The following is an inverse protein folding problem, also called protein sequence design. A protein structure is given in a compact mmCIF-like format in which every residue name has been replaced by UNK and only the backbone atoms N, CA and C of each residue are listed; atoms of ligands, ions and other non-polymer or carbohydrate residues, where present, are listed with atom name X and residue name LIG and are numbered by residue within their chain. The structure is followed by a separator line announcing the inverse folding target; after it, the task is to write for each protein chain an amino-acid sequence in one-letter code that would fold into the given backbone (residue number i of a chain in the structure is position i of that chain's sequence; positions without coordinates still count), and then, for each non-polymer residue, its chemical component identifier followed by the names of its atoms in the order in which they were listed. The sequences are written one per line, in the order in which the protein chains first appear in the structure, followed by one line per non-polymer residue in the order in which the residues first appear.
data_IF_336873979514
#
_entry.id   IF_336873979514
#
_cell.length_a   1.000
_cell.length_b   1.000
_cell.length_c   1.000
_cell.angle_alpha   90.00
_cell.angle_beta   90.00
_cell.angle_gamma   90.00
#
_symmetry.space_group_name_H-M   'P 1'
#
loop_
_entity.id
_entity.type
_entity.pdbx_description
1 polymer ?
#
# COMPACT_ATOMS: atom_id res chain seq x y z
N UNK A 1 -2.51 -17.37 2.35
CA UNK A 1 -2.90 -15.98 1.85
C UNK A 1 -1.69 -15.30 1.08
N UNK A 2 -0.84 -14.71 1.83
CA UNK A 2 0.20 -14.15 1.50
C UNK A 2 1.09 -14.74 -0.05
N UNK A 3 1.13 -15.96 -0.12
CA UNK A 3 1.49 -16.28 -1.87
C UNK A 3 0.72 -15.83 -3.03
N UNK A 4 -0.78 -16.55 -2.58
CA UNK A 4 -1.37 -16.48 -3.52
C UNK A 4 -1.65 -14.98 -4.13
N UNK A 5 -1.47 -14.12 -3.24
CA UNK A 5 -1.91 -12.67 -3.89
C UNK A 5 -0.49 -12.03 -4.37
N UNK A 6 0.98 -12.54 -4.26
CA UNK A 6 1.76 -12.81 -5.23
C UNK A 6 2.03 -13.24 -6.23
N UNK A 7 1.22 -14.74 -6.57
CA UNK A 7 1.11 -15.52 -7.87
C UNK A 7 0.45 -14.48 -8.80
N UNK A 8 -0.28 -13.75 -8.23
CA UNK A 8 -1.61 -13.03 -9.28
C UNK A 8 -0.62 -11.66 -9.61
N UNK A 9 0.12 -11.19 -8.79
CA UNK A 9 0.73 -10.41 -8.90
C UNK A 9 1.90 -10.66 -10.49
N UNK A 10 1.94 -11.22 -10.36
CA UNK A 10 3.63 -11.86 -11.64
C UNK A 10 2.41 -12.01 -12.96
N UNK A 11 1.26 -12.38 -12.93
CA UNK A 11 0.08 -12.71 -13.56
C UNK A 11 -0.57 -11.43 -14.44
N UNK A 12 -0.39 -10.49 -13.92
CA UNK A 12 -1.27 -9.49 -14.10
C UNK A 12 -2.50 -9.45 -13.50
N UNK A 13 -3.18 -10.36 -12.62
CA UNK A 13 -4.62 -10.59 -12.24
C UNK A 13 -4.63 -10.02 -11.34
N UNK A 14 -4.56 -8.39 -11.25
CA UNK A 14 -4.36 -7.65 -9.95
C UNK A 14 -6.13 -7.51 -9.64
N UNK A 15 -6.72 -7.83 -10.27
CA UNK A 15 -8.38 -7.55 -9.67
C UNK A 15 -8.87 -8.56 -8.75
N UNK A 16 -8.09 -9.66 -9.19
CA UNK A 16 -8.23 -10.99 -7.94
C UNK A 16 -7.14 -10.95 -7.17
N UNK A 17 -6.32 -10.64 -7.27
CA UNK A 17 -5.40 -10.21 -5.66
C UNK A 17 -6.02 -8.81 -5.08
N UNK A 18 -6.55 -8.11 -5.61
CA UNK A 18 -7.29 -6.84 -4.73
C UNK A 18 -7.75 -7.03 -3.81
N UNK A 19 -9.19 -8.29 -3.60
CA UNK A 19 -9.82 -8.35 -2.62
C UNK A 19 -9.29 -9.29 -1.73
N UNK A 20 -8.63 -10.23 -2.11
CA UNK A 20 -7.25 -10.77 -1.17
C UNK A 20 -6.74 -10.20 -0.22
N UNK A 21 -6.09 -9.49 -0.71
CA UNK A 21 -5.40 -8.13 -0.48
C UNK A 21 -5.83 -7.19 0.77
N UNK A 22 -7.15 -6.91 0.55
CA UNK A 22 -8.26 -6.09 1.60
C UNK A 22 -8.30 -6.83 2.51
N UNK A 23 -8.74 -8.13 2.30
CA UNK A 23 -8.87 -8.82 3.60
C UNK A 23 -8.10 -9.28 4.32
N UNK A 24 -6.91 -9.27 3.80
CA UNK A 24 -5.30 -9.67 4.90
C UNK A 24 -4.95 -8.66 5.50
N UNK A 25 -5.52 -6.85 5.30
CA UNK A 25 -5.37 -5.86 5.70
C UNK A 25 -5.85 -5.62 6.53
N UNK A 26 -7.59 -6.49 6.85
CA UNK A 26 -8.19 -6.34 7.84
C UNK A 26 -7.99 -7.09 8.85
N UNK A 27 -8.11 -8.18 8.43
CA UNK A 27 -7.24 -9.30 9.17
C UNK A 27 -6.00 -8.95 10.49
N UNK A 28 -5.35 -8.36 9.53
CA UNK A 28 -4.17 -7.80 10.49
C UNK A 28 -4.28 -6.58 11.16
N UNK A 29 -4.94 -5.81 10.72
CA UNK A 29 -5.51 -4.81 11.72
C UNK A 29 -6.28 -5.28 12.89
N UNK A 30 -7.03 -6.19 12.76
CA UNK A 30 -7.94 -6.85 13.76
C UNK A 30 -7.28 -8.15 14.53
N UNK A 31 -6.00 -8.72 13.98
CA UNK A 31 -5.19 -9.67 15.17
C UNK A 31 -3.74 -8.56 15.53
N UNK A 32 -3.52 -8.26 14.97
CA UNK A 32 -1.89 -7.15 15.10
C UNK A 32 -2.60 -5.60 15.99
N UNK A 33 -3.15 -5.14 15.22
CA UNK A 33 -3.44 -4.06 15.50
C UNK A 33 -3.06 -3.12 13.83
N UNK A 34 -3.63 -1.74 13.69
CA UNK A 34 -3.34 -1.36 12.40
C UNK A 34 -2.03 -0.53 12.27
N UNK A 35 -1.33 -0.08 13.68
CA UNK A 35 0.06 -0.04 13.54
C UNK A 35 1.02 -1.16 13.56
N UNK A 36 0.28 -2.09 13.47
CA UNK A 36 1.61 -3.35 13.39
C UNK A 36 2.42 -3.31 11.90
N UNK A 37 3.81 -3.50 11.94
CA UNK A 37 4.50 -3.39 11.09
C UNK A 37 3.91 -4.51 9.32
N UNK A 38 3.50 -5.45 9.97
CA UNK A 38 3.15 -6.33 9.29
C UNK A 38 1.63 -5.56 8.87
N UNK A 39 1.18 -5.14 9.40
CA UNK A 39 -0.37 -4.49 9.13
C UNK A 39 0.19 -3.37 7.75
N UNK A 40 1.23 -2.66 8.00
CA UNK A 40 1.76 -1.66 7.29
C UNK A 40 2.32 -1.59 6.04
N UNK A 41 3.03 -3.28 6.25
CA UNK A 41 3.44 -3.54 4.71
C UNK A 41 2.29 -4.65 4.37
N UNK A 42 1.12 -4.67 4.71
CA UNK A 42 -0.01 -5.25 3.39
C UNK A 42 -0.52 -4.13 2.85
N UNK A 43 -0.70 -2.93 3.76
CA UNK A 43 -1.58 -1.97 3.64
C UNK A 43 -0.52 -1.23 2.05
N UNK A 44 1.00 -1.01 2.11
CA UNK A 44 1.43 -0.75 1.26
C UNK A 44 2.01 -1.22 -0.22
N UNK A 45 1.47 -2.79 0.16
CA UNK A 45 1.19 -3.79 -0.59
C UNK A 45 -0.30 -3.86 -1.33
N UNK A 46 -1.16 -3.18 -0.59
CA UNK A 46 -2.44 -3.10 -1.09
C UNK A 46 -2.30 -1.81 -2.13
N UNK A 47 -1.97 -0.64 -1.65
CA UNK A 47 -1.84 0.50 -2.38
C UNK A 47 -0.93 0.53 -4.13
N UNK A 48 -0.08 -0.37 -4.13
CA UNK A 48 0.76 -0.32 -4.72
C UNK A 48 -0.14 -1.31 -6.42
N UNK A 49 -1.07 -2.61 -5.59
CA UNK A 49 -2.09 -2.95 -6.66
C UNK A 49 -3.06 -2.21 -6.93
N UNK A 50 -3.82 -1.10 -6.13
CA UNK A 50 -4.51 0.14 -6.43
C UNK A 50 -4.53 0.46 -7.98
N UNK A 51 -2.74 1.37 -7.49
CA UNK A 51 -2.02 1.98 -8.66
C UNK A 51 -2.28 1.18 -9.82
N UNK A 52 -1.48 0.16 -9.62
CA UNK A 52 -1.94 -0.94 -11.24
C UNK A 52 -2.81 -1.18 -11.52
N UNK A 53 -3.85 -1.22 -10.96
CA UNK A 53 -5.21 -1.17 -11.45
C UNK A 53 -5.49 0.26 -11.89
N UNK A 54 -5.23 1.24 -12.02
CA UNK A 54 -5.32 2.64 -12.28
C UNK A 54 -6.38 3.38 -11.20
N UNK A 55 -6.54 2.77 -10.01
CA UNK A 55 -7.24 3.36 -9.10
C UNK A 55 -6.28 4.42 -8.29
N UNK A 56 -5.80 5.48 -8.55
CA UNK A 56 -4.87 6.28 -8.31
C UNK A 56 -4.98 6.72 -7.29
N UNK A 57 -6.27 7.42 -6.95
CA UNK A 57 -6.84 7.93 -5.67
C UNK A 57 -6.60 7.16 -4.65
N UNK A 58 -7.30 5.82 -4.62
CA UNK A 58 -7.71 5.15 -3.16
C UNK A 58 -5.84 4.80 -2.91
N UNK A 59 -5.34 4.29 -3.80
CA UNK A 59 -3.67 4.15 -3.58
C UNK A 59 -2.92 4.88 -3.12
N UNK A 60 -3.24 6.59 -3.64
CA UNK A 60 -2.50 7.34 -2.26
C UNK A 60 -2.88 8.09 -1.39
N UNK A 61 -4.77 8.05 -1.11
CA UNK A 61 -5.34 8.15 0.42
C UNK A 61 -4.32 6.47 0.99
N UNK A 62 -4.64 5.37 0.42
CA UNK A 62 -4.05 4.09 1.76
C UNK A 62 -2.50 4.67 1.45
N UNK A 63 -1.42 4.95 0.86
CA UNK A 63 -0.82 4.74 1.04
C UNK A 63 -0.17 5.98 2.34
N UNK A 64 -0.99 7.45 2.12
CA UNK A 64 -0.55 8.66 3.12
C UNK A 64 -0.90 8.15 4.56
N UNK A 65 -2.33 6.80 5.02
CA UNK A 65 -2.67 6.48 5.77
C UNK A 65 -1.89 5.63 6.41
N UNK A 66 -0.85 4.66 5.32
CA UNK A 66 0.49 3.89 5.93
C UNK A 66 1.28 4.95 6.30
N UNK A 67 1.90 5.81 5.77
CA UNK A 67 2.86 6.51 6.05
C UNK A 67 2.93 7.50 7.46
N UNK A 68 1.09 7.83 7.54
CA UNK A 68 1.09 8.71 9.13
C UNK A 68 1.34 7.34 9.87
N UNK A 69 0.47 6.68 10.23
CA UNK A 69 1.09 5.22 10.92
C UNK A 69 2.48 4.85 11.15
N UNK A 70 3.20 4.74 10.25
CA UNK A 70 4.62 4.35 10.46
C UNK A 70 5.55 5.26 10.90
N UNK A 71 4.64 6.77 11.10
CA UNK A 71 5.65 8.16 11.51
C UNK A 71 5.65 7.69 13.02
N UNK A 72 3.97 7.32 13.04
CA UNK A 72 3.70 7.25 14.86
C UNK A 72 4.48 6.23 15.31
N UNK A 73 4.69 4.95 14.68
CA UNK A 73 5.21 3.94 14.99
C UNK A 73 6.81 3.85 15.21
N UNK A 74 7.21 4.06 14.59
CA UNK A 74 8.55 3.82 13.94
C UNK A 74 9.50 5.04 13.74
N UNK A 75 8.88 6.54 13.76
CA UNK A 75 9.52 7.73 13.39
C UNK A 75 9.30 8.18 11.91
N UNK A 76 9.72 9.30 11.33
CA UNK A 76 10.00 9.79 10.76
C UNK A 76 11.00 9.85 9.89
N UNK A 77 12.06 9.57 10.33
CA UNK A 77 13.57 8.71 9.71
C UNK A 77 13.88 7.90 9.44
N UNK A 78 12.79 6.58 9.88
CA UNK A 78 13.24 5.38 9.59
C UNK A 78 12.86 4.74 8.12
N UNK A 79 13.63 3.54 8.09
CA UNK A 79 13.79 3.61 6.29
C UNK A 79 12.73 3.16 5.67
N UNK A 80 11.35 2.55 6.46
CA UNK A 80 10.23 2.09 6.10
C UNK A 80 9.26 3.35 5.55
N UNK A 81 9.56 4.46 6.68
CA UNK A 81 8.90 5.60 6.59
C UNK A 81 9.12 6.43 5.31
N UNK A 82 10.24 6.57 4.71
CA UNK A 82 11.09 7.31 3.95
C UNK A 82 10.90 6.30 2.56
N UNK A 83 10.83 5.48 2.73
CA UNK A 83 10.61 4.61 1.46
C UNK A 83 9.24 4.90 1.05
N UNK A 84 8.27 4.31 1.32
CA UNK A 84 6.82 4.84 1.32
C UNK A 84 6.67 6.14 1.16
N UNK A 85 7.36 7.51 1.68
CA UNK A 85 6.63 8.72 1.14
C UNK A 85 7.88 8.97 -0.18
N UNK A 86 9.16 8.44 -0.28
CA UNK A 86 9.71 8.51 -1.91
C UNK A 86 8.61 7.80 -2.80
N UNK A 87 7.78 6.79 -1.95
CA UNK A 87 7.12 6.14 -3.21
C UNK A 87 5.92 6.95 -3.97
N UNK A 88 5.13 7.44 -2.40
CA UNK A 88 4.52 8.67 -2.92
C UNK A 88 4.59 9.48 -3.07
N UNK A 89 5.72 10.35 -3.47
CA UNK A 89 6.55 11.82 -3.78
C UNK A 89 6.21 11.37 -5.70
N UNK A 90 6.84 10.09 -5.69
CA UNK A 90 6.94 9.50 -7.24
C UNK A 90 5.35 9.35 -7.99
N UNK A 91 4.44 8.71 -7.17
CA UNK A 91 3.32 8.85 -7.77
C UNK A 91 2.85 10.14 -7.89
N UNK A 92 2.84 11.20 -7.60
CA UNK A 92 2.41 12.51 -7.53
C UNK A 92 3.10 13.22 -8.71
N UNK A 93 4.48 12.97 -8.93
CA UNK A 93 5.01 13.62 -9.99
C UNK A 93 4.55 12.67 -11.42
N UNK A 94 4.32 11.61 -11.30
CA UNK A 94 3.38 10.72 -12.46
C UNK A 94 2.30 11.33 -12.65
N UNK A 95 1.45 11.21 -11.67
CA UNK A 95 -0.27 11.85 -12.00
C UNK A 95 0.15 13.27 -12.66
N UNK A 96 0.49 14.04 -12.19
CA UNK A 96 0.60 15.34 -12.50
C UNK A 96 1.74 15.61 -13.51
N UNK A 97 1.88 14.92 -14.10
CA UNK A 97 2.96 15.09 -15.86
C UNK A 97 1.48 14.61 -16.81
N UNK A 98 0.90 13.84 -16.00
CA UNK A 98 -1.02 13.64 -17.18
C UNK A 98 -2.13 14.15 -17.41
N UNK A 99 -1.77 15.52 -16.65
CA UNK A 99 -3.09 16.59 -16.55
C UNK A 99 -3.14 16.99 -17.35
N UNK A 100 -3.98 17.61 -18.31
CA UNK A 100 -4.23 17.71 -19.50
C UNK A 100 -4.26 19.56 -19.25
#
# INVERSE_FOLDING_TARGET
MGNLASTYRSQGRWAEAEPLKVQVVEARKRVLGPEHPDTLDSMNNLAITWKDLGRLQDAENLMRECIRLRQQVLGKEHPNTVSSVSQLRRWAAVTHKHAP
#
